data_IF_718053974011
#
_entry.id   IF_718053974011
#
_cell.length_a   1.000
_cell.length_b   1.000
_cell.length_c   1.000
_cell.angle_alpha   90.00
_cell.angle_beta   90.00
_cell.angle_gamma   90.00
#
_symmetry.space_group_name_H-M   'P 1'
#
loop_
_entity.id
_entity.type
_entity.pdbx_description
1 polymer ?
#
# COMPACT_ATOMS: atom_id res chain seq x y z
N UNK A 1 25.10 4.89 3.62
CA UNK A 1 24.50 4.43 2.12
C UNK A 1 23.90 5.61 1.07
N UNK A 2 24.07 5.13 -0.11
CA UNK A 2 23.19 6.12 -0.71
C UNK A 2 21.62 5.35 -0.93
N UNK A 3 20.73 5.92 -0.67
CA UNK A 3 19.03 6.20 -0.93
C UNK A 3 18.57 6.89 -1.94
N UNK A 4 17.56 5.94 -3.16
CA UNK A 4 16.85 7.04 -3.46
C UNK A 4 15.37 6.76 -3.33
N UNK A 5 14.37 7.44 -2.84
CA UNK A 5 12.79 7.42 -3.10
C UNK A 5 12.26 7.48 -4.32
N UNK A 6 11.43 6.53 -4.99
CA UNK A 6 10.83 6.83 -5.69
C UNK A 6 9.53 7.04 -5.39
N UNK A 7 8.77 8.64 -5.58
CA UNK A 7 7.37 8.90 -4.69
C UNK A 7 6.23 9.79 -5.33
N UNK A 8 5.08 9.67 -5.60
CA UNK A 8 4.55 10.87 -6.07
C UNK A 8 5.08 12.18 -6.01
N UNK A 9 4.93 13.30 -6.68
CA UNK A 9 5.00 14.64 -6.70
C UNK A 9 4.54 15.05 -4.91
N UNK A 10 5.76 15.87 -3.99
CA UNK A 10 5.52 16.53 -3.09
C UNK A 10 4.12 16.88 -2.85
N UNK A 11 3.48 17.90 -4.07
CA UNK A 11 2.53 18.46 -3.97
C UNK A 11 1.33 17.44 -3.66
N UNK A 12 1.13 16.30 -3.92
CA UNK A 12 0.46 15.17 -4.02
C UNK A 12 0.42 14.69 -2.73
N UNK A 13 1.28 14.34 -1.87
CA UNK A 13 1.94 14.14 -0.61
C UNK A 13 0.96 14.73 0.82
N UNK A 14 0.39 14.12 1.87
CA UNK A 14 0.12 14.86 2.88
C UNK A 14 1.58 15.14 3.80
N UNK A 15 2.06 16.23 3.53
CA UNK A 15 3.40 16.37 4.19
C UNK A 15 3.54 16.21 5.84
N UNK A 16 2.00 16.40 6.22
CA UNK A 16 2.20 16.46 7.81
C UNK A 16 2.54 14.69 8.85
N UNK A 17 1.79 13.41 7.45
CA UNK A 17 2.13 12.69 8.34
C UNK A 17 2.46 11.38 6.99
N UNK A 18 3.00 12.08 5.81
CA UNK A 18 2.94 10.95 4.74
C UNK A 18 4.41 10.23 5.19
N UNK A 19 4.21 8.60 5.21
CA UNK A 19 5.19 7.74 5.74
C UNK A 19 6.70 7.79 4.61
N UNK A 20 6.31 7.95 3.44
CA UNK A 20 7.97 8.52 2.58
C UNK A 20 8.61 9.72 2.84
N UNK A 21 7.86 10.58 3.65
CA UNK A 21 8.87 11.86 4.32
C UNK A 21 9.34 10.94 5.97
N UNK A 22 8.73 10.36 6.66
CA UNK A 22 8.77 9.51 7.98
C UNK A 22 10.52 8.59 7.27
N UNK A 23 10.22 7.77 6.48
CA UNK A 23 11.30 7.06 6.26
C UNK A 23 12.89 7.85 5.68
N UNK A 24 12.45 9.01 5.05
CA UNK A 24 13.33 9.62 4.25
C UNK A 24 14.59 10.17 5.41
N UNK A 25 13.82 11.05 6.06
CA UNK A 25 13.98 11.73 7.28
C UNK A 25 14.94 10.97 8.43
N UNK A 26 14.01 9.31 8.38
CA UNK A 26 14.90 8.69 9.57
C UNK A 26 16.56 8.38 8.75
N UNK A 27 16.64 8.20 7.10
CA UNK A 27 17.70 7.75 6.60
C UNK A 27 18.63 9.82 6.67
N UNK A 28 18.01 10.26 6.59
CA UNK A 28 19.43 11.65 6.80
C UNK A 28 19.54 11.68 7.86
N UNK A 29 18.96 11.25 9.32
CA UNK A 29 19.18 11.41 10.80
C UNK A 29 20.10 10.53 10.55
N UNK A 30 20.02 9.08 10.46
CA UNK A 30 21.37 8.30 10.08
C UNK A 30 22.66 8.57 9.15
N UNK A 31 22.37 10.24 8.80
CA UNK A 31 23.93 10.23 8.19
C UNK A 31 23.99 9.67 6.64
N UNK A 32 22.75 8.82 6.30
CA UNK A 32 22.73 8.32 4.88
C UNK A 32 22.27 9.55 3.55
N UNK A 33 23.23 9.31 2.54
CA UNK A 33 22.56 10.30 1.19
C UNK A 33 21.21 9.91 0.84
N UNK A 34 20.45 10.67 0.79
CA UNK A 34 18.93 10.42 0.50
C UNK A 34 18.49 11.80 -1.06
N UNK A 35 18.41 10.59 -1.71
CA UNK A 35 17.44 11.09 -2.74
C UNK A 35 16.31 10.51 -3.47
N UNK A 36 15.82 11.91 -4.20
CA UNK A 36 14.26 11.49 -4.57
C UNK A 36 14.15 11.75 -6.06
N UNK A 37 13.17 11.28 -6.60
CA UNK A 37 12.59 11.72 -7.82
C UNK A 37 10.89 10.92 -8.13
N UNK A 38 10.44 11.15 -8.76
CA UNK A 38 9.25 10.75 -9.64
C UNK A 38 9.32 9.80 -10.69
N UNK A 39 8.51 8.87 -10.80
CA UNK A 39 8.46 7.97 -12.03
C UNK A 39 8.34 8.87 -13.27
N UNK A 40 8.01 9.60 -13.64
CA UNK A 40 8.24 10.72 -14.71
C UNK A 40 9.99 10.90 -14.73
N UNK A 41 10.32 11.18 -13.83
CA UNK A 41 11.95 11.84 -13.83
C UNK A 41 12.55 10.70 -14.06
N UNK A 42 12.63 9.56 -14.51
CA UNK A 42 13.52 7.92 -14.67
C UNK A 42 13.34 8.22 -16.17
N UNK A 43 14.20 7.98 -16.79
CA UNK A 43 14.73 7.80 -18.40
C UNK A 43 15.65 6.23 -18.50
N UNK A 44 14.97 5.90 -19.87
CA UNK A 44 16.63 4.97 -19.65
C UNK A 44 16.96 4.47 -21.25
N UNK A 45 17.97 5.07 -21.59
CA UNK A 45 18.78 4.68 -22.92
C UNK A 45 19.20 3.42 -23.22
N UNK A 46 20.56 3.74 -23.94
CA UNK A 46 21.05 2.40 -24.77
C UNK A 46 21.69 1.88 -23.71
N UNK A 47 22.26 2.70 -22.76
CA UNK A 47 23.41 2.19 -21.79
C UNK A 47 23.06 2.09 -20.24
N UNK A 48 22.24 2.89 -19.78
CA UNK A 48 21.58 2.79 -18.58
C UNK A 48 20.23 3.54 -17.87
N UNK A 49 20.00 3.29 -17.21
CA UNK A 49 18.52 3.84 -16.74
C UNK A 49 19.20 4.82 -15.22
N UNK A 50 18.87 6.00 -15.61
CA UNK A 50 19.01 7.40 -15.01
C UNK A 50 17.36 8.14 -14.33
N UNK A 51 17.48 8.81 -13.49
CA UNK A 51 16.67 9.57 -12.89
C UNK A 51 17.34 10.71 -13.05
N UNK A 52 16.21 12.09 -12.99
CA UNK A 52 16.51 13.71 -12.64
C UNK A 52 16.06 13.48 -11.31
N UNK A 53 17.05 13.49 -10.60
CA UNK A 53 16.46 13.33 -8.82
C UNK A 53 16.61 14.63 -8.37
N UNK A 54 16.65 14.98 -7.00
CA UNK A 54 16.73 15.76 -6.15
C UNK A 54 17.63 15.34 -4.55
N UNK A 55 18.40 15.69 -4.41
CA UNK A 55 19.29 15.25 -3.29
C UNK A 55 18.76 16.35 -2.06
N UNK A 56 18.53 15.42 -0.53
CA UNK A 56 18.48 16.39 0.37
C UNK A 56 19.53 16.02 1.77
N UNK A 57 19.38 16.86 2.14
CA UNK A 57 20.81 17.24 2.93
C UNK A 57 20.47 17.49 4.60
N UNK A 58 18.65 18.59 4.31
CA UNK A 58 18.23 18.60 5.92
C UNK A 58 16.55 17.99 6.01
N UNK A 59 16.29 17.71 7.25
CA UNK A 59 14.86 16.94 7.28
C UNK A 59 13.92 17.80 6.50
N UNK A 60 13.49 16.68 5.82
CA UNK A 60 11.99 17.07 5.08
C UNK A 60 11.23 18.00 6.34
N UNK A 61 11.01 19.06 5.82
CA UNK A 61 9.57 19.95 6.35
C UNK A 61 9.27 20.25 5.27
N UNK A 62 7.44 20.87 5.52
CA UNK A 62 7.05 21.51 4.46
C UNK A 62 7.53 23.30 3.77
N UNK A 63 8.44 23.61 4.62
CA UNK A 63 8.99 24.63 4.04
C UNK A 63 10.44 24.72 3.32
N UNK A 64 11.43 23.35 3.58
CA UNK A 64 12.36 22.72 3.06
C UNK A 64 11.66 22.21 1.58
N UNK A 65 10.61 21.31 1.49
CA UNK A 65 10.16 20.85 0.34
C UNK A 65 9.72 21.82 -0.94
N UNK A 66 8.89 23.05 -0.20
CA UNK A 66 9.17 24.25 -0.92
C UNK A 66 10.00 25.27 -1.93
N UNK A 67 11.01 25.13 -0.74
CA UNK A 67 12.28 26.09 -1.28
C UNK A 67 13.23 25.52 -2.60
N UNK A 68 13.73 26.80 -3.01
CA UNK A 68 14.10 26.46 -4.72
C UNK A 68 15.24 25.06 -4.85
N UNK A 69 14.58 24.09 -5.84
CA UNK A 69 15.06 22.54 -6.53
C UNK A 69 15.94 22.95 -7.08
N UNK A 70 16.84 22.12 -6.19
CA UNK A 70 18.40 21.88 -7.31
C UNK A 70 18.21 20.21 -8.22
N UNK A 71 18.07 19.73 -9.04
CA UNK A 71 17.82 18.48 -9.71
C UNK A 71 18.68 18.39 -10.32
N UNK A 72 19.59 17.14 -10.23
CA UNK A 72 20.58 16.74 -11.32
C UNK A 72 20.74 15.67 -11.61
N UNK A 73 21.22 15.00 -12.92
CA UNK A 73 21.06 13.48 -13.36
C UNK A 73 21.65 12.26 -12.27
N UNK A 74 21.48 11.26 -11.89
CA UNK A 74 21.83 10.07 -11.09
C UNK A 74 21.80 8.76 -12.07
N UNK A 75 22.61 8.04 -12.27
CA UNK A 75 22.50 6.57 -12.66
C UNK A 75 22.28 5.66 -11.72
N UNK A 76 20.40 5.00 -11.68
CA UNK A 76 19.90 4.27 -10.96
C UNK A 76 20.90 3.10 -10.34
N UNK A 77 22.11 2.34 -11.30
CA UNK A 77 23.24 1.57 -10.63
C UNK A 77 23.82 2.40 -9.26
N UNK A 78 24.03 3.73 -9.58
CA UNK A 78 25.16 4.37 -8.07
C UNK A 78 24.17 4.13 -6.92
N UNK A 79 23.08 3.76 -7.23
CA UNK A 79 22.63 3.55 -5.34
C UNK A 79 22.60 2.34 -4.78
N UNK A 80 22.69 2.19 -3.12
CA UNK A 80 22.73 1.15 -2.77
C UNK A 80 20.77 0.23 -2.37
N UNK A 81 20.50 1.34 -2.31
CA UNK A 81 19.09 0.82 -2.29
C UNK A 81 17.74 1.75 -2.82
N UNK A 82 17.03 1.46 -3.32
CA UNK A 82 15.50 2.48 -4.38
C UNK A 82 14.44 1.83 -3.29
N UNK A 83 13.31 2.75 -2.73
CA UNK A 83 12.63 3.07 -2.06
C UNK A 83 11.37 3.12 -3.00
N UNK A 84 10.53 1.82 -3.28
CA UNK A 84 9.78 2.64 -4.25
C UNK A 84 8.49 3.17 -3.73
N UNK A 85 7.84 4.14 -3.30
CA UNK A 85 7.13 4.88 -2.46
C UNK A 85 5.83 5.24 -3.39
N UNK A 86 5.78 5.18 -4.89
CA UNK A 86 4.30 5.93 -5.31
C UNK A 86 3.54 5.00 -4.85
N UNK A 87 2.38 6.05 -4.76
CA UNK A 87 0.97 5.43 -4.47
C UNK A 87 0.16 4.57 -5.68
N UNK A 88 -0.87 3.97 -5.61
CA UNK A 88 -1.65 3.72 -6.60
C UNK A 88 -2.35 4.99 -7.02
N UNK A 89 -3.23 4.58 -8.17
CA UNK A 89 -3.24 3.46 -8.68
C UNK A 89 -2.44 2.80 -9.49
N UNK A 90 -2.24 1.41 -9.77
CA UNK A 90 -1.84 0.53 -10.46
C UNK A 90 -2.21 1.17 -11.98
N UNK A 91 -1.39 1.91 -12.99
CA UNK A 91 -1.92 1.77 -13.91
C UNK A 91 -0.56 1.61 -15.12
N UNK A 92 -0.47 2.26 -16.15
CA UNK A 92 0.10 2.24 -17.22
C UNK A 92 1.53 2.63 -17.09
N UNK A 93 1.98 3.65 -16.16
CA UNK A 93 2.72 4.25 -15.70
C UNK A 93 3.88 4.21 -14.55
N UNK A 94 2.99 3.43 -13.49
CA UNK A 94 3.37 2.04 -12.13
C UNK A 94 4.08 1.12 -13.39
N UNK A 95 3.28 0.35 -14.08
CA UNK A 95 3.62 -0.37 -14.74
C UNK A 95 4.95 -0.70 -15.51
N UNK A 96 5.23 0.67 -16.10
CA UNK A 96 6.19 1.50 -16.63
C UNK A 96 7.67 0.89 -16.05
N UNK A 97 6.83 1.90 -15.21
CA UNK A 97 8.11 2.13 -13.65
C UNK A 97 8.77 0.95 -13.30
N UNK A 98 7.93 -0.60 -13.24
CA UNK A 98 8.22 -1.43 -12.28
C UNK A 98 9.27 -2.37 -13.69
N UNK A 99 8.92 -2.14 -14.87
CA UNK A 99 9.38 -2.74 -15.98
C UNK A 99 11.03 -2.99 -16.18
N UNK A 100 10.92 -1.14 -16.17
CA UNK A 100 12.42 -0.23 -15.79
C UNK A 100 13.25 -1.13 -14.88
N UNK A 101 12.94 -1.25 -13.96
CA UNK A 101 13.22 -0.97 -12.41
C UNK A 101 14.04 -2.95 -12.55
N UNK A 102 13.16 -3.55 -13.49
CA UNK A 102 13.88 -5.12 -13.40
C UNK A 102 15.17 -4.95 -13.96
N UNK A 103 16.15 -4.50 -14.83
CA UNK A 103 16.79 -4.12 -15.19
C UNK A 103 17.96 -3.74 -14.19
N UNK A 104 18.06 -3.35 -12.97
CA UNK A 104 19.31 -2.95 -12.14
C UNK A 104 19.56 -4.04 -11.37
N UNK A 105 20.82 -4.44 -11.07
CA UNK A 105 21.60 -5.14 -10.80
C UNK A 105 21.70 -4.92 -9.53
N UNK A 106 22.71 -3.83 -9.09
CA UNK A 106 22.94 -3.37 -7.98
C UNK A 106 21.96 -2.95 -6.47
N UNK A 107 21.32 -1.82 -7.09
CA UNK A 107 20.78 -1.66 -5.84
C UNK A 107 19.43 -2.53 -5.14
N UNK A 108 19.13 -2.58 -3.83
CA UNK A 108 18.62 -3.43 -3.22
C UNK A 108 17.56 -2.66 -3.33
N UNK A 109 15.81 -3.29 -4.08
CA UNK A 109 14.72 -2.28 -4.32
C UNK A 109 13.81 -2.99 -3.57
N UNK A 110 13.26 -1.90 -2.81
CA UNK A 110 12.06 -2.37 -1.94
C UNK A 110 10.44 -1.54 -1.92
N UNK A 111 9.65 -2.65 -2.11
CA UNK A 111 9.65 -3.96 -2.54
C UNK A 111 10.15 -4.37 -3.96
N UNK A 112 10.53 -5.93 -3.83
CA UNK A 112 11.14 -6.47 -5.49
C UNK A 112 9.88 -5.73 -6.50
N UNK A 113 10.69 -5.47 -7.60
CA UNK A 113 9.73 -5.10 -8.52
C UNK A 113 8.33 -6.11 -8.98
N UNK A 114 9.64 -6.99 -9.52
CA UNK A 114 8.77 -8.20 -9.81
C UNK A 114 7.52 -9.01 -8.99
N UNK A 115 7.60 -9.22 -8.01
CA UNK A 115 6.56 -8.90 -6.57
C UNK A 115 5.39 -8.09 -6.86
N UNK A 116 5.74 -6.56 -7.03
CA UNK A 116 4.84 -5.57 -6.97
C UNK A 116 3.72 -5.87 -8.61
N UNK A 117 4.83 -6.46 -9.47
CA UNK A 117 3.78 -6.61 -10.84
C UNK A 117 3.30 -8.04 -10.66
N UNK A 118 3.93 -8.93 -10.39
CA UNK A 118 2.48 -10.28 -10.15
C UNK A 118 1.40 -10.55 -8.93
N UNK A 119 1.41 -9.31 -7.87
CA UNK A 119 0.51 -9.35 -6.86
C UNK A 119 -0.36 -8.04 -6.56
N UNK A 120 -1.29 -8.00 -7.04
CA UNK A 120 -1.88 -6.63 -6.78
C UNK A 120 -2.45 -7.14 -5.71
N UNK A 121 -2.86 -5.89 -5.02
CA UNK A 121 -3.41 -5.83 -3.80
C UNK A 121 -4.51 -6.33 -3.29
N UNK A 122 -5.45 -6.31 -4.16
CA UNK A 122 -6.87 -7.14 -4.23
C UNK A 122 -7.11 -8.42 -4.23
N UNK A 123 -6.32 -8.64 -5.55
CA UNK A 123 -6.31 -10.52 -5.74
C UNK A 123 -5.47 -10.98 -5.12
N UNK A 124 -4.54 -10.69 -4.79
CA UNK A 124 -3.58 -11.58 -4.00
C UNK A 124 -3.90 -11.98 -3.00
N UNK A 125 -4.81 -11.63 -2.19
CA UNK A 125 -5.77 -12.24 -0.45
C UNK A 125 -6.05 -13.63 -0.87
N UNK A 126 -6.20 -13.97 -2.84
CA UNK A 126 -7.00 -15.13 -2.84
C UNK A 126 -5.41 -16.31 -2.94
N UNK A 127 -4.43 -15.61 -2.14
CA UNK A 127 -3.52 -17.10 -2.39
C UNK A 127 -3.82 -17.46 -0.64
N UNK A 128 -4.48 -16.79 -0.06
CA UNK A 128 -4.60 -17.38 1.36
C UNK A 128 -5.99 -17.88 1.65
N UNK A 129 -7.14 -18.53 0.79
CA UNK A 129 -8.21 -18.81 0.68
C UNK A 129 -8.65 -19.15 1.79
N UNK A 130 -7.82 -19.68 2.69
CA UNK A 130 -8.48 -20.25 4.01
C UNK A 130 -8.76 -18.53 4.95
N UNK A 131 -8.64 -17.53 4.72
CA UNK A 131 -8.35 -16.22 5.63
C UNK A 131 -9.10 -15.33 5.55
N UNK A 132 -9.86 -15.69 4.07
CA UNK A 132 -10.21 -14.61 3.40
C UNK A 132 -12.33 -15.17 3.58
N UNK A 133 -13.07 -13.90 3.80
CA UNK A 133 -14.50 -14.09 3.58
C UNK A 133 -14.49 -14.22 1.88
N UNK A 134 -15.94 -15.13 1.88
CA UNK A 134 -16.14 -15.20 0.65
C UNK A 134 -16.42 -13.90 -0.57
N UNK A 135 -15.96 -14.39 -1.77
CA UNK A 135 -15.00 -13.01 -2.53
C UNK A 135 -15.37 -13.63 -4.11
N UNK A 136 -15.70 -12.63 -4.82
CA UNK A 136 -15.54 -13.25 -6.61
C UNK A 136 -14.99 -11.65 -7.12
N UNK A 137 -14.46 -12.31 -8.39
CA UNK A 137 -14.21 -11.18 -8.91
C UNK A 137 -14.65 -11.17 -10.46
N UNK A 138 -15.56 -9.62 -10.78
CA UNK A 138 -16.38 -10.63 -11.95
C UNK A 138 -16.58 -9.00 -12.55
N UNK A 139 -17.41 -9.00 -14.04
CA UNK A 139 -17.91 -7.77 -14.14
C UNK A 139 -18.96 -8.13 -15.02
N UNK A 140 -19.74 -9.50 -14.37
CA UNK A 140 -21.22 -9.39 -14.71
C UNK A 140 -21.68 -9.17 -13.76
N UNK A 141 -22.86 -8.84 -14.13
CA UNK A 141 -23.87 -8.11 -13.37
C UNK A 141 -24.75 -9.07 -12.93
N UNK A 142 -25.37 -10.17 -13.87
CA UNK A 142 -25.89 -11.20 -13.32
C UNK A 142 -25.77 -12.03 -12.04
N UNK A 143 -24.05 -12.39 -12.11
CA UNK A 143 -23.02 -13.29 -11.32
C UNK A 143 -22.91 -12.05 -10.17
N UNK A 144 -22.68 -11.10 -10.23
CA UNK A 144 -22.77 -9.76 -8.75
C UNK A 144 -24.19 -9.96 -7.66
N UNK A 145 -25.33 -9.91 -8.67
CA UNK A 145 -26.47 -10.20 -8.45
C UNK A 145 -26.90 -11.07 -7.44
N UNK A 146 -26.50 -12.31 -7.80
CA UNK A 146 -26.32 -13.88 -7.35
C UNK A 146 -25.68 -13.94 -6.47
N UNK A 147 -24.15 -13.35 -6.24
CA UNK A 147 -23.59 -13.60 -5.34
C UNK A 147 -23.92 -12.40 -3.68
N UNK A 148 -24.44 -11.63 -3.89
CA UNK A 148 -25.49 -10.60 -2.91
C UNK A 148 -26.16 -11.09 -2.93
N UNK A 149 -27.49 -12.12 -3.27
CA UNK A 149 -28.25 -13.27 -2.34
C UNK A 149 -27.97 -14.41 -1.55
N UNK A 150 -26.28 -14.98 -2.15
CA UNK A 150 -25.75 -16.36 -1.58
C UNK A 150 -24.68 -15.39 -0.02
N UNK A 151 -25.00 -14.57 0.00
CA UNK A 151 -23.96 -13.82 1.01
C UNK A 151 -24.58 -12.77 1.93
N UNK A 152 -26.32 -12.95 1.98
CA UNK A 152 -27.18 -12.69 2.80
C UNK A 152 -27.56 -11.32 2.71
N UNK A 153 -27.70 -10.99 1.21
CA UNK A 153 -28.20 -9.43 0.73
C UNK A 153 -27.14 -8.41 1.10
N UNK A 154 -25.95 -8.51 1.36
CA UNK A 154 -25.26 -7.32 1.64
C UNK A 154 -23.71 -7.32 1.15
N UNK A 155 -22.90 -6.69 0.53
CA UNK A 155 -21.47 -7.22 -0.09
C UNK A 155 -20.83 -5.54 -0.16
N UNK A 156 -19.66 -6.22 -0.21
CA UNK A 156 -18.54 -4.61 -0.21
C UNK A 156 -18.18 -4.49 -1.60
N UNK A 157 -18.22 -4.18 -2.97
CA UNK A 157 -17.92 -3.60 -4.53
C UNK A 157 -16.65 -2.90 -4.09
N UNK A 158 -15.24 -3.30 -4.33
CA UNK A 158 -13.82 -2.95 -4.56
C UNK A 158 -13.43 -2.62 -5.90
N UNK A 159 -13.31 -1.76 -6.44
CA UNK A 159 -12.51 -1.69 -8.09
C UNK A 159 -11.32 -2.05 -7.54
N UNK A 160 -10.32 -3.07 -9.00
CA UNK A 160 -9.31 -3.41 -8.59
C UNK A 160 -7.61 -2.84 -8.59
N UNK A 161 -7.81 -1.44 -9.08
CA UNK A 161 -6.67 -0.58 -9.22
C UNK A 161 -6.52 0.79 -8.27
N UNK A 162 -7.82 0.92 -7.49
CA UNK A 162 -7.98 1.95 -6.58
C UNK A 162 -7.37 1.85 -5.11
N UNK A 163 -6.99 2.79 -4.44
CA UNK A 163 -6.52 2.74 -3.05
C UNK A 163 -7.56 3.96 -2.52
N UNK A 164 -7.35 3.71 -0.86
CA UNK A 164 -7.91 4.42 0.33
C UNK A 164 -9.38 4.64 -0.08
N UNK A 165 -9.93 3.57 -0.37
CA UNK A 165 -11.35 3.23 -0.09
C UNK A 165 -12.24 3.98 -1.44
N UNK A 166 -11.53 4.63 -2.28
CA UNK A 166 -12.33 5.47 -3.11
C UNK A 166 -12.56 4.25 -4.39
N UNK A 167 -14.10 4.66 -4.73
CA UNK A 167 -14.87 3.66 -5.38
C UNK A 167 -15.43 2.61 -4.65
N UNK A 168 -14.93 2.51 -3.15
CA UNK A 168 -15.65 0.77 -2.62
C UNK A 168 -17.28 1.72 -2.00
N UNK A 169 -18.15 0.68 -2.29
CA UNK A 169 -19.31 0.54 -2.02
C UNK A 169 -20.19 -0.40 -1.56
N UNK A 170 -20.42 -0.33 -0.70
CA UNK A 170 -21.82 -1.20 -0.16
C UNK A 170 -22.78 -1.27 -0.62
N UNK A 171 -22.76 -2.73 -1.16
CA UNK A 171 -24.33 -3.36 -2.20
C UNK A 171 -25.06 -3.76 -1.13
N UNK A 172 -26.54 -3.45 -1.31
CA UNK A 172 -27.44 -4.44 -0.44
C UNK A 172 -28.85 -4.23 -1.48
N UNK A 173 -29.04 -5.78 -1.55
CA UNK A 173 -30.18 -6.31 -2.27
C UNK A 173 -31.87 -5.45 -1.97
N UNK A 174 -31.90 -4.42 -0.98
CA UNK A 174 -32.89 -3.52 -1.16
C UNK A 174 -32.79 -2.11 -1.46
N UNK A 175 -31.67 -2.08 -2.33
CA UNK A 175 -31.44 -0.57 -3.08
C UNK A 175 -31.56 -0.79 -4.32
N UNK A 176 -33.09 -0.07 -4.79
CA UNK A 176 -34.01 0.25 -5.69
C UNK A 176 -32.54 0.60 -6.94
N UNK A 177 -31.74 1.08 -7.10
CA UNK A 177 -30.49 1.55 -7.85
C UNK A 177 -29.69 0.45 -7.84
N UNK A 178 -29.30 -0.68 -7.32
CA UNK A 178 -28.94 -1.20 -7.01
C UNK A 178 -27.78 -2.11 -8.50
N UNK A 179 -28.87 -2.40 -9.47
CA UNK A 179 -28.28 -2.52 -10.90
C UNK A 179 -27.52 -1.36 -11.62
N UNK A 180 -28.11 -0.19 -11.40
CA UNK A 180 -27.10 1.04 -11.84
C UNK A 180 -25.98 1.06 -11.39
N UNK A 181 -25.85 1.17 -9.79
CA UNK A 181 -24.11 0.77 -9.38
C UNK A 181 -23.67 0.29 -9.77
N UNK A 182 -24.04 -0.83 -9.80
CA UNK A 182 -23.04 -2.29 -10.64
C UNK A 182 -22.98 -2.45 -11.72
N UNK A 183 -23.78 -1.42 -12.83
CA UNK A 183 -23.35 -1.51 -14.19
C UNK A 183 -22.60 -0.08 -14.09
N UNK A 184 -22.74 1.14 -13.48
CA UNK A 184 -21.74 2.15 -13.73
C UNK A 184 -20.17 1.91 -12.75
N UNK A 185 -20.31 0.65 -11.87
CA UNK A 185 -18.77 0.47 -11.33
C UNK A 185 -18.23 -0.64 -12.21
N UNK A 186 -18.76 -1.08 -12.90
CA UNK A 186 -18.30 -2.34 -13.85
C UNK A 186 -17.97 -1.92 -15.32
N UNK A 187 -18.16 -0.23 -15.84
CA UNK A 187 -17.99 -0.10 -17.07
C UNK A 187 -18.92 -0.57 -17.88
N UNK A 188 -20.45 -0.91 -17.64
CA UNK A 188 -21.39 -2.23 -18.30
C UNK A 188 -20.76 -2.87 -18.75
N UNK A 189 -20.03 -3.97 -17.35
CA UNK A 189 -19.54 -4.71 -17.89
C UNK A 189 -18.24 -4.91 -18.54
N UNK A 190 -17.44 -4.17 -18.83
CA UNK A 190 -16.40 -4.27 -19.28
C UNK A 190 -14.49 -4.25 -18.46
N UNK A 191 -15.11 -3.80 -16.52
CA UNK A 191 -14.40 -3.60 -15.90
C UNK A 191 -14.67 -4.46 -14.82
N UNK A 192 -13.83 -5.40 -14.58
CA UNK A 192 -13.68 -6.72 -13.32
C UNK A 192 -13.48 -5.63 -12.13
N UNK A 193 -14.13 -5.91 -11.04
CA UNK A 193 -14.12 -5.08 -10.13
C UNK A 193 -14.15 -6.81 -8.72
N UNK A 194 -13.57 -6.25 -7.34
CA UNK A 194 -14.43 -7.69 -6.58
C UNK A 194 -15.79 -7.13 -5.70
N UNK A 195 -16.10 -8.42 -5.52
CA UNK A 195 -16.94 -7.93 -4.43
C UNK A 195 -17.12 -9.12 -3.31
N UNK A 196 -17.08 -8.89 -2.38
CA UNK A 196 -16.64 -9.19 -0.78
C UNK A 196 -17.84 -9.47 -0.13
N UNK A 197 -18.67 -10.52 0.80
CA UNK A 197 -19.31 -10.53 1.98
C UNK A 197 -19.22 -9.57 2.62
N UNK A 198 -20.45 -8.66 3.12
CA UNK A 198 -19.98 -7.50 4.09
C UNK A 198 -19.70 -8.17 5.18
N UNK A 199 -18.45 -7.75 6.17
CA UNK A 199 -18.82 -7.99 7.08
C UNK A 199 -18.58 -7.12 8.46
N UNK A 200 -20.13 -7.32 9.11
CA UNK A 200 -20.53 -6.13 10.08
C UNK A 200 -19.16 -5.60 11.19
N UNK A 201 -18.43 -6.14 11.24
CA UNK A 201 -17.49 -6.43 12.57
C UNK A 201 -16.21 -5.19 12.35
N UNK A 202 -16.58 -4.41 10.63
CA UNK A 202 -16.00 -3.20 10.31
C UNK A 202 -16.62 -2.32 10.92
N UNK A 203 -17.70 -2.35 11.45
CA UNK A 203 -18.15 -1.13 12.50
C UNK A 203 -17.41 -1.24 14.08
N UNK A 204 -16.73 -2.26 14.64
CA UNK A 204 -15.85 -2.65 15.46
C UNK A 204 -14.48 -1.74 15.32
N UNK A 205 -14.17 -1.69 13.85
CA UNK A 205 -12.82 -1.45 13.07
C UNK A 205 -12.35 -2.55 12.18
N UNK A 206 -11.25 -2.27 11.42
CA UNK A 206 -10.61 -3.10 10.74
C UNK A 206 -9.13 -2.76 11.11
N UNK A 207 -8.21 -3.85 11.41
CA UNK A 207 -6.93 -4.01 11.66
C UNK A 207 -6.03 -4.18 11.32
N UNK A 208 -5.17 -3.04 10.97
CA UNK A 208 -4.36 -2.60 10.20
C UNK A 208 -2.58 -3.01 11.01
N UNK A 209 -2.34 -4.08 10.44
CA UNK A 209 -0.83 -4.50 10.44
C UNK A 209 0.16 -4.11 9.93
N UNK A 210 0.94 -3.46 9.82
CA UNK A 210 2.31 -3.34 9.25
C UNK A 210 3.34 -5.05 9.27
N UNK A 211 3.39 -5.22 8.43
CA UNK A 211 4.63 -5.93 8.19
C UNK A 211 6.48 -5.67 7.54
N UNK A 212 6.99 -5.75 8.55
CA UNK A 212 8.53 -5.61 8.07
C UNK A 212 9.04 -7.26 7.36
N UNK A 213 9.35 -7.19 5.94
CA UNK A 213 9.24 -8.47 6.19
C UNK A 213 8.19 -9.86 6.37
N UNK A 214 8.82 -10.43 7.38
CA UNK A 214 7.76 -11.38 8.29
C UNK A 214 7.20 -11.16 9.63
N UNK A 215 7.74 -10.04 9.82
CA UNK A 215 7.26 -10.07 11.35
C UNK A 215 6.28 -8.84 11.12
N UNK A 216 5.37 -8.88 12.41
CA UNK A 216 4.47 -7.45 12.67
C UNK A 216 5.36 -6.60 13.34
N UNK A 217 4.93 -5.47 12.34
CA UNK A 217 5.82 -4.49 12.84
C UNK A 217 5.15 -3.24 13.64
N UNK A 218 4.04 -2.43 13.38
CA UNK A 218 3.14 -1.63 13.57
C UNK A 218 1.45 -2.18 13.96
N UNK A 219 0.93 -2.28 14.64
CA UNK A 219 -0.56 -3.01 14.94
C UNK A 219 -1.48 -1.55 15.30
N UNK A 220 -2.33 -1.29 14.68
CA UNK A 220 -3.36 -0.45 15.23
C UNK A 220 -4.67 -1.00 14.39
N UNK A 221 -5.79 -0.59 15.43
CA UNK A 221 -7.34 -0.65 14.81
C UNK A 221 -7.68 0.42 14.28
N UNK A 222 -8.13 0.19 13.24
CA UNK A 222 -9.22 1.72 12.29
C UNK A 222 -10.61 1.66 12.58
N UNK A 223 -11.48 2.72 13.50
CA UNK A 223 -12.19 2.71 14.18
C UNK A 223 -12.91 3.84 12.95
N UNK A 224 -13.99 3.15 11.90
CA UNK A 224 -14.90 3.94 10.94
C UNK A 224 -15.33 5.24 11.71
N UNK A 225 -15.67 6.39 11.75
CA UNK A 225 -17.12 7.75 11.89
C UNK A 225 -18.07 6.98 11.94
N UNK A 226 -19.02 7.31 12.79
CA UNK A 226 -20.43 6.85 13.14
C UNK A 226 -21.17 6.97 11.78
N UNK A 227 -22.16 6.04 11.30
CA UNK A 227 -22.71 5.65 10.37
C UNK A 227 -21.73 5.51 8.96
N UNK A 228 -20.69 5.08 9.24
CA UNK A 228 -20.08 5.02 7.80
C UNK A 228 -19.20 3.42 8.16
N UNK A 229 -19.38 2.77 7.02
CA UNK A 229 -18.50 1.14 6.81
C UNK A 229 -17.30 1.39 6.47
N UNK A 230 -16.81 2.51 6.25
CA UNK A 230 -15.56 2.77 5.55
C UNK A 230 -14.37 3.02 6.57
N UNK A 231 -13.26 2.27 7.16
CA UNK A 231 -12.50 2.54 7.64
C UNK A 231 -11.25 2.94 7.24
N UNK A 232 -11.30 3.96 6.92
CA UNK A 232 -10.38 4.86 6.26
C UNK A 232 -10.01 6.38 6.87
N UNK A 233 -8.92 6.95 6.90
CA UNK A 233 -8.72 8.20 7.55
C UNK A 233 -9.04 9.56 6.70
N UNK A 234 -9.24 9.04 5.41
CA UNK A 234 -9.70 10.17 4.21
C UNK A 234 -11.61 9.98 4.74
N UNK A 235 -12.04 8.94 5.51
CA UNK A 235 -13.35 9.00 5.44
C UNK A 235 -13.85 9.55 7.27
N UNK A 236 -12.88 9.96 7.94
CA UNK A 236 -12.62 10.69 9.25
C UNK A 236 -12.83 9.12 10.12
N UNK A 237 -12.10 7.94 9.67
CA UNK A 237 -11.64 6.90 10.70
C UNK A 237 -10.68 7.35 11.60
N UNK A 238 -10.20 6.50 12.94
CA UNK A 238 -9.36 6.72 13.80
C UNK A 238 -8.63 5.67 14.29
N UNK A 239 -7.46 6.29 14.26
CA UNK A 239 -6.67 4.94 15.32
C UNK A 239 -6.39 4.44 16.23
N UNK A 240 -6.35 3.79 16.53
CA UNK A 240 -6.36 3.34 18.89
C UNK A 240 -5.60 2.09 18.28
N UNK A 241 -4.95 1.83 19.85
CA UNK A 241 -4.01 0.38 20.20
C UNK A 241 -5.31 -0.63 19.98
N UNK A 242 -4.24 -1.11 19.49
CA UNK A 242 -5.24 -3.04 19.24
C UNK A 242 -3.31 -4.21 19.16
N UNK A 243 -4.23 -5.04 19.86
CA UNK A 243 -3.52 -6.45 20.39
C UNK A 243 -3.57 -7.60 19.61
N UNK A 244 -2.59 -8.22 18.41
CA UNK A 244 -3.50 -9.00 17.74
C UNK A 244 -4.17 -10.19 18.20
N UNK A 245 -5.01 -10.64 17.81
CA UNK A 245 -5.92 -11.72 18.26
C UNK A 245 -4.82 -13.49 17.65
N UNK A 246 -5.33 -14.68 18.09
CA UNK A 246 -4.68 -15.77 17.99
C UNK A 246 -4.93 -15.71 16.16
N UNK A 247 -6.04 -15.66 15.48
CA UNK A 247 -6.23 -15.36 14.29
C UNK A 247 -5.61 -14.35 13.16
N UNK A 248 -5.15 -13.24 13.82
CA UNK A 248 -4.56 -11.95 13.27
C UNK A 248 -3.27 -12.60 13.59
N UNK A 249 -2.47 -13.27 14.17
CA UNK A 249 -0.88 -13.55 14.48
C UNK A 249 -0.88 -14.50 13.34
N UNK A 250 -1.65 -15.75 13.01
CA UNK A 250 -1.83 -16.71 12.18
C UNK A 250 -1.86 -16.23 11.01
N UNK A 251 -2.72 -15.29 10.61
CA UNK A 251 -2.45 -14.56 9.38
C UNK A 251 -1.35 -13.64 9.13
N UNK A 252 -0.77 -13.07 10.11
CA UNK A 252 0.61 -12.36 10.00
C UNK A 252 1.64 -13.34 9.62
N UNK A 253 1.55 -14.44 10.24
CA UNK A 253 2.63 -15.50 10.30
C UNK A 253 2.89 -16.48 8.59
N UNK A 254 1.45 -16.35 8.15
CA UNK A 254 1.10 -17.01 6.96
C UNK A 254 2.01 -16.58 6.00
N UNK A 255 0.72 -14.78 5.72
CA UNK A 255 1.81 -13.74 4.79
C UNK A 255 2.94 -13.40 4.84
N UNK A 256 3.44 -13.19 6.26
CA UNK A 256 4.52 -12.85 6.42
C UNK A 256 5.86 -14.49 5.75
N UNK A 257 5.37 -15.22 5.96
CA UNK A 257 6.15 -16.67 5.66
C UNK A 257 6.10 -16.43 3.22
N UNK A 258 5.02 -15.55 3.13
CA UNK A 258 4.94 -15.59 1.88
C UNK A 258 5.48 -14.26 1.21
N UNK A 259 5.71 -13.05 2.04
CA UNK A 259 6.69 -11.94 1.80
C UNK A 259 7.94 -12.15 1.92
N UNK A 260 8.25 -12.63 2.54
CA UNK A 260 9.92 -13.15 2.74
C UNK A 260 10.43 -13.99 1.36
N UNK A 261 9.55 -14.62 1.18
CA UNK A 261 10.03 -16.05 -0.04
C UNK A 261 10.13 -15.16 -1.35
N UNK A 262 8.66 -13.99 -1.70
CA UNK A 262 8.44 -13.08 -2.87
C UNK A 262 9.60 -11.87 -2.44
N UNK A 263 10.12 -11.73 -1.42
CA UNK A 263 10.62 -10.47 -1.77
C UNK A 263 10.13 -8.90 -1.26
N UNK A 264 8.71 -9.67 -0.31
CA UNK A 264 8.62 -8.06 0.09
C UNK A 264 8.37 -8.26 1.43
N UNK A 265 9.52 -6.54 1.25
CA UNK A 265 9.76 -6.16 2.59
C UNK A 265 8.97 -5.58 3.70
N UNK A 266 8.11 -4.44 2.81
CA UNK A 266 7.21 -3.49 3.27
C UNK A 266 5.79 -4.22 2.98
N UNK A 267 4.83 -4.45 3.68
CA UNK A 267 3.86 -4.36 3.33
C UNK A 267 3.13 -4.30 4.89
N UNK A 268 1.43 -4.09 4.19
CA UNK A 268 -0.06 -4.22 5.28
C UNK A 268 -1.10 -4.61 4.93
N UNK A 269 -1.53 -5.53 5.91
CA UNK A 269 -2.88 -6.20 5.81
C UNK A 269 -3.97 -5.57 6.51
N UNK A 270 -5.04 -5.35 5.67
CA UNK A 270 -6.32 -5.03 6.55
C UNK A 270 -7.38 -6.14 6.74
N UNK A 271 -7.40 -6.32 8.15
CA UNK A 271 -7.93 -7.70 8.50
C UNK A 271 -9.67 -7.33 9.09
N UNK A 272 -10.87 -8.04 8.66
CA UNK A 272 -11.89 -7.11 9.62
C UNK A 272 -12.44 -8.69 9.98
N UNK A 273 -13.04 -8.26 11.35
CA UNK A 273 -13.48 -9.95 12.01
C UNK A 273 -12.62 -11.24 11.85
N UNK A 274 -11.35 -11.02 11.48
CA UNK A 274 -10.75 -12.48 11.63
C UNK A 274 -10.13 -12.75 10.18
N UNK A 275 -10.27 -11.90 9.37
CA UNK A 275 -10.64 -12.58 7.42
C UNK A 275 -9.55 -10.86 7.01
N UNK A 276 -9.14 -12.01 6.67
CA UNK A 276 -7.95 -10.69 5.57
C UNK A 276 -8.59 -9.98 4.31
N UNK A 277 -9.12 -8.87 4.32
CA UNK A 277 -9.49 -7.65 3.45
C UNK A 277 -9.08 -7.27 2.38
N UNK A 278 -7.39 -6.99 2.44
CA UNK A 278 -6.35 -6.09 1.68
C UNK A 278 -5.12 -7.07 2.45
N UNK A 279 -4.21 -6.89 0.90
CA UNK A 279 -2.84 -7.19 0.96
C UNK A 279 -1.77 -6.17 0.58
N UNK A 280 -1.78 -5.07 1.28
CA UNK A 280 -0.87 -3.42 0.62
C UNK A 280 0.35 -4.00 0.18
N UNK A 281 1.22 -3.63 -0.51
CA UNK A 281 2.34 -3.82 -1.33
C UNK A 281 3.41 -2.95 -1.99
N UNK A 282 2.09 -1.85 -2.69
CA UNK A 282 2.75 -0.93 -2.97
C UNK A 282 3.60 0.04 -2.63
N UNK A 283 2.32 1.02 -1.58
CA UNK A 283 3.33 2.05 -0.78
C UNK A 283 2.07 1.72 0.65
N UNK A 284 2.26 0.88 1.15
CA UNK A 284 1.64 0.86 2.54
C UNK A 284 2.03 1.87 3.42
N UNK A 285 0.73 2.83 3.39
CA UNK A 285 0.90 4.25 4.07
C UNK A 285 0.66 4.06 5.72
N UNK A 286 -0.02 5.32 6.67
CA UNK A 286 -0.63 5.09 7.61
C UNK A 286 0.85 4.62 8.76
N UNK A 287 1.78 4.68 8.59
CA UNK A 287 2.88 4.96 9.97
C UNK A 287 2.71 5.97 10.71
N UNK A 288 2.22 6.90 10.62
CA UNK A 288 2.80 8.22 11.07
C UNK A 288 1.49 7.65 12.16
N UNK A 289 0.69 7.29 11.75
CA UNK A 289 -0.48 7.32 12.42
C UNK A 289 -0.55 6.48 13.87
N UNK A 290 -0.12 5.31 12.83
CA UNK A 290 0.98 3.97 13.67
C UNK A 290 1.45 4.85 14.96
N UNK A 291 2.64 5.66 14.25
CA UNK A 291 3.71 6.13 15.89
C UNK A 291 2.75 6.86 16.47
N UNK A 292 1.20 7.33 15.94
CA UNK A 292 1.03 8.51 17.12
C UNK A 292 0.11 7.69 18.09
N UNK A 293 -0.39 6.12 17.80
CA UNK A 293 -1.20 5.32 18.24
C UNK A 293 -0.49 4.96 19.65
N UNK A 294 1.02 4.66 19.26
CA UNK A 294 1.39 3.80 20.43
C UNK A 294 3.25 4.22 20.99
N UNK A 295 3.00 5.52 20.38
CA UNK A 295 4.35 6.57 20.59
C UNK A 295 5.48 6.11 19.93
N UNK A 296 5.54 5.09 19.13
CA UNK A 296 6.96 4.36 18.35
C UNK A 296 7.37 5.13 17.45
N UNK A 297 8.74 4.65 16.94
CA UNK A 297 9.23 5.29 15.60
C UNK A 297 9.54 4.49 14.73
N UNK A 298 8.15 3.60 13.80
CA UNK A 298 8.62 2.18 13.18
C UNK A 298 9.73 2.70 11.78
N UNK A 299 10.02 3.98 11.39
CA UNK A 299 10.95 4.21 10.67
C UNK A 299 12.25 4.01 11.10
N UNK A 300 12.65 3.81 12.34
CA UNK A 300 13.73 3.27 12.75
C UNK A 300 13.95 2.24 12.60
N UNK A 301 12.76 1.30 12.82
CA UNK A 301 13.58 0.03 12.56
C UNK A 301 13.41 -0.26 10.90
N UNK A 302 12.85 0.08 10.16
CA UNK A 302 12.41 0.31 8.74
C UNK A 302 14.06 0.35 8.29
N UNK A 303 14.55 1.03 8.38
CA UNK A 303 15.45 1.80 7.84
C UNK A 303 16.67 1.13 8.43
N UNK A 304 16.85 0.59 9.81
CA UNK A 304 17.87 -0.06 10.64
C UNK A 304 17.81 -1.59 9.55
N UNK A 305 16.71 -2.34 9.32
CA UNK A 305 16.65 -3.34 8.97
C UNK A 305 17.26 -3.48 7.42
N UNK A 306 16.77 -2.13 6.66
CA UNK A 306 17.60 -1.55 5.50
C UNK A 306 19.15 -1.78 5.04
N UNK A 307 19.52 -1.16 6.34
CA UNK A 307 21.10 -1.30 6.16
C UNK A 307 21.59 -2.60 6.46
N UNK A 308 21.10 -3.11 7.82
CA UNK A 308 21.46 -4.27 8.27
C UNK A 308 21.84 -5.66 7.22
N UNK A 309 20.36 -5.58 6.49
CA UNK A 309 20.34 -6.28 4.80
C UNK A 309 21.58 -6.45 4.03
N UNK A 310 22.64 -5.07 3.98
CA UNK A 310 23.55 -4.97 3.09
C UNK A 310 25.05 -4.63 3.34
N UNK A 311 24.61 -5.15 5.03
CA UNK A 311 26.11 -5.17 5.10
C UNK A 311 26.67 -6.48 5.72
N UNK A 312 25.65 -7.62 5.15
CA UNK A 312 25.61 -8.93 5.53
C UNK A 312 25.09 -9.71 4.48
#
# INVERSE_FOLDING_TARGET
MKYLFILDPFEKLYLEADSSLLLMNEALRRENEVYSCTEYDITRDNRSLFCRGRRHEEKLTPDIIEAELVYSDFDLESFDIIVIRKDPPFDSSYLTLLLLLLDLRRPWIINNPLSVLRYNEKLAIFLFPEFITETIVTSSLPRILRFIDEVGGNAVLKPLFSCSGKGVLLLKNSDLSLEVVIASATGGGTEKVMVQHYLSEVTAGETRVFLLEDQPLAVMKKVPAEGSFKANFDFGARGIPHTLTETELEICRIVGAFCRKEGIILSALDIIGGHLSEFNITSPGLLAESNQVDGARYEEEIIRFAADRLEH
#
